data_IF_597825281516
#
_entry.id   IF_597825281516
#
_cell.length_a   1.000
_cell.length_b   1.000
_cell.length_c   1.000
_cell.angle_alpha   90.00
_cell.angle_beta   90.00
_cell.angle_gamma   90.00
#
_symmetry.space_group_name_H-M   'P 1'
#
loop_
_entity.id
_entity.type
_entity.pdbx_description
1 polymer ?
#
# COMPACT_ATOMS: atom_id res chain seq x y z
N UNK A 1 -2.33 -0.49 11.46
CA UNK A 1 -1.29 -0.86 11.24
C UNK A 1 -1.56 -0.29 9.37
N UNK A 2 -0.64 0.25 8.87
CA UNK A 2 -0.94 0.79 7.51
C UNK A 2 -1.40 -0.02 6.75
N UNK A 3 -0.64 -1.31 6.71
CA UNK A 3 -1.34 -2.06 4.96
C UNK A 3 -2.65 -2.70 5.22
N UNK A 4 -2.95 -2.79 6.71
CA UNK A 4 -4.12 -3.18 6.72
C UNK A 4 -4.98 -2.43 6.49
N UNK A 5 -4.81 -1.05 7.24
CA UNK A 5 -5.98 0.02 6.88
C UNK A 5 -6.01 0.16 4.91
N UNK A 6 -5.32 -0.08 4.26
CA UNK A 6 -5.43 0.38 2.80
C UNK A 6 -5.65 -0.60 1.91
N UNK A 7 -6.18 -2.09 2.92
CA UNK A 7 -6.69 -2.90 2.45
C UNK A 7 -8.46 -2.81 2.09
N UNK A 8 -8.67 -2.19 3.23
CA UNK A 8 -9.77 -1.73 3.15
C UNK A 8 -10.59 -1.46 2.22
N UNK A 9 -9.89 -0.46 1.31
CA UNK A 9 -10.06 0.01 -0.06
C UNK A 9 -9.39 -0.91 -1.36
N UNK A 10 -9.63 -0.78 -2.61
CA UNK A 10 -8.84 -1.02 -3.79
C UNK A 10 -8.61 0.17 -4.08
N UNK A 11 -8.80 1.52 -4.10
CA UNK A 11 -8.15 2.71 -4.09
C UNK A 11 -8.04 3.93 -3.30
N UNK A 12 -6.93 4.49 -3.36
CA UNK A 12 -6.72 5.78 -2.19
C UNK A 12 -6.25 7.19 -2.81
N UNK A 13 -7.10 7.77 -3.38
CA UNK A 13 -6.57 9.08 -3.59
C UNK A 13 -5.24 9.48 -2.48
N UNK A 14 -4.34 9.88 -3.43
CA UNK A 14 -2.95 10.53 -2.40
C UNK A 14 -3.21 11.22 -1.32
N UNK A 15 -4.27 11.76 -1.37
CA UNK A 15 -4.37 12.47 -0.33
C UNK A 15 -5.20 12.15 0.84
N UNK A 16 -5.88 11.33 0.46
CA UNK A 16 -6.13 9.88 1.73
C UNK A 16 -5.46 9.29 2.19
N UNK A 17 -4.21 8.82 1.32
CA UNK A 17 -3.16 8.10 1.92
C UNK A 17 -2.46 8.50 2.59
N UNK A 18 -2.04 9.89 2.41
CA UNK A 18 -1.09 11.17 2.79
C UNK A 18 -1.94 11.11 4.59
N UNK A 19 -2.84 11.57 4.69
CA UNK A 19 -3.41 11.90 5.82
C UNK A 19 -3.16 10.17 6.51
N UNK A 20 -3.80 9.36 6.23
CA UNK A 20 -3.54 8.04 6.69
C UNK A 20 -2.14 7.53 7.35
N UNK A 21 -1.16 8.05 6.09
CA UNK A 21 0.20 7.66 6.64
C UNK A 21 0.57 8.84 7.69
N UNK A 22 0.33 9.82 7.88
CA UNK A 22 0.31 11.38 8.81
C UNK A 22 0.19 10.80 10.32
N UNK A 23 -1.39 10.08 10.58
CA UNK A 23 -1.80 9.72 11.46
C UNK A 23 -1.08 8.37 12.14
N UNK A 24 -0.30 7.84 11.39
CA UNK A 24 0.74 6.98 11.96
C UNK A 24 2.31 7.28 12.24
N UNK A 25 2.30 8.67 11.95
CA UNK A 25 3.30 9.25 11.62
C UNK A 25 4.88 8.77 10.47
N UNK A 26 4.02 8.26 9.76
CA UNK A 26 4.72 7.95 8.55
C UNK A 26 5.13 8.69 6.72
N UNK A 27 6.12 8.72 6.36
CA UNK A 27 6.15 9.69 5.09
C UNK A 27 5.23 8.51 3.78
N UNK A 28 4.38 8.84 3.37
CA UNK A 28 3.93 7.91 2.24
C UNK A 28 4.48 7.30 1.39
N UNK A 29 5.73 8.09 0.61
CA UNK A 29 6.75 7.40 -0.15
C UNK A 29 7.02 6.16 0.32
N UNK A 30 7.86 6.52 1.56
CA UNK A 30 8.39 5.36 2.08
C UNK A 30 7.71 4.52 2.24
N UNK A 31 6.54 4.86 2.64
CA UNK A 31 5.49 3.25 3.59
C UNK A 31 5.42 2.62 2.26
N UNK A 32 5.17 3.44 1.05
CA UNK A 32 4.82 2.68 0.11
C UNK A 32 5.96 1.65 -0.29
N UNK A 33 6.76 2.06 -0.42
CA UNK A 33 8.26 1.56 -1.01
C UNK A 33 8.49 0.56 -0.03
N UNK A 34 8.60 0.73 1.31
CA UNK A 34 8.54 -0.54 2.00
C UNK A 34 7.93 -1.92 2.14
N UNK A 35 6.51 -1.42 2.04
CA UNK A 35 5.47 -2.19 1.93
C UNK A 35 5.55 -3.39 -0.04
N UNK A 36 5.68 -2.39 -0.64
CA UNK A 36 6.11 -3.03 -2.13
C UNK A 36 7.56 -4.07 -2.14
N UNK A 37 8.66 -3.70 -1.03
CA UNK A 37 9.74 -4.43 -1.07
C UNK A 37 9.56 -5.41 -0.44
N UNK A 38 9.01 -5.58 0.59
CA UNK A 38 8.31 -6.68 1.27
C UNK A 38 7.50 -7.63 -0.03
N UNK A 39 6.24 -7.15 -0.66
CA UNK A 39 5.84 -7.71 -1.35
C UNK A 39 6.42 -8.28 -2.67
N UNK A 40 7.65 -7.67 -3.13
CA UNK A 40 8.47 -7.78 -4.05
C UNK A 40 8.99 -9.59 -3.69
N UNK A 41 9.65 -9.51 -2.52
CA UNK A 41 10.30 -10.49 -1.27
C UNK A 41 9.64 -11.35 -1.31
N UNK A 42 8.10 -11.79 -0.97
CA UNK A 42 7.49 -13.13 -0.69
C UNK A 42 6.90 -13.17 -2.03
N UNK A 43 6.16 -12.14 -2.87
CA UNK A 43 5.36 -13.26 -4.28
C UNK A 43 6.12 -12.41 -4.97
N UNK A 44 6.80 -12.24 -5.09
CA UNK A 44 8.14 -11.45 -6.68
C UNK A 44 7.10 -10.07 -7.46
N UNK A 45 6.42 -9.61 -6.81
CA UNK A 45 5.16 -8.41 -7.33
C UNK A 45 4.56 -7.34 -6.33
N UNK A 46 4.83 -6.31 -6.71
CA UNK A 46 4.15 -5.30 -5.48
C UNK A 46 2.53 -4.82 -5.30
N UNK A 47 2.52 -4.79 -4.63
CA UNK A 47 0.68 -5.37 -3.67
C UNK A 47 0.42 -3.68 -3.66
N UNK A 48 1.06 -2.72 -4.06
CA UNK A 48 0.37 -1.57 -4.42
C UNK A 48 1.29 -0.89 -5.90
N UNK A 49 0.28 0.23 -5.95
CA UNK A 49 0.90 0.71 -7.49
C UNK A 49 0.27 1.98 -7.14
N UNK A 50 1.72 2.96 -7.22
CA UNK A 50 1.14 3.95 -7.59
C UNK A 50 0.97 5.01 -8.51
N UNK A 51 0.00 5.08 -9.29
CA UNK A 51 -0.50 5.55 -10.69
C UNK A 51 -0.86 7.12 -10.03
N UNK A 52 -0.43 8.12 -10.71
CA UNK A 52 -0.95 9.69 -11.24
C UNK A 52 -1.24 10.20 -9.30
N UNK A 53 -2.48 10.45 -9.33
CA UNK A 53 -2.47 10.70 -8.07
C UNK A 53 -3.37 9.74 -7.00
N UNK A 54 -3.59 8.42 -7.39
CA UNK A 54 -3.77 7.76 -6.71
C UNK A 54 -3.18 6.24 -6.60
N UNK A 55 -3.52 5.99 -5.11
CA UNK A 55 -2.61 4.60 -4.64
C UNK A 55 -3.74 3.73 -5.12
N UNK A 56 -3.30 2.25 -6.18
CA UNK A 56 -4.23 1.06 -5.58
C UNK A 56 -3.57 0.10 -5.52
N UNK A 57 -4.44 -0.86 -4.33
CA UNK A 57 -4.36 -1.73 -4.03
C UNK A 57 -4.51 -3.05 -4.33
N UNK A 58 -3.82 -4.19 -5.46
CA UNK A 58 -4.26 -5.26 -5.74
C UNK A 58 -4.82 -6.11 -4.70
N UNK A 59 -6.03 -6.56 -4.87
CA UNK A 59 -6.25 -7.11 -3.49
C UNK A 59 -6.15 -8.67 -4.11
N UNK A 60 -5.30 -9.30 -5.21
CA UNK A 60 -4.89 -10.61 -5.50
C UNK A 60 -3.59 -10.62 -5.40
N UNK A 61 -2.55 -9.81 -5.35
CA UNK A 61 -1.37 -10.07 -4.51
C UNK A 61 -1.53 -9.92 -3.18
N UNK A 62 -2.71 -9.01 -2.61
CA UNK A 62 -2.65 -9.27 -0.76
C UNK A 62 -3.05 -10.12 -0.64
N UNK A 63 -4.19 -11.30 -1.09
CA UNK A 63 -4.29 -12.65 -0.50
C UNK A 63 -3.17 -13.58 -1.05
N UNK A 64 -1.83 -13.39 -2.01
CA UNK A 64 -1.02 -14.10 -2.05
C UNK A 64 -0.26 -13.97 -0.49
N UNK A 65 -0.12 -12.13 -0.60
CA UNK A 65 1.06 -12.13 0.66
C UNK A 65 0.14 -12.45 2.24
N UNK A 66 -1.17 -13.01 2.44
CA UNK A 66 -1.45 -13.43 3.69
C UNK A 66 -1.58 -15.15 3.61
N UNK A 67 -0.83 -15.32 2.79
CA UNK A 67 -0.97 -16.83 2.66
C UNK A 67 -2.05 -17.53 2.05
#
# INVERSE_FOLDING_TARGET
QLYRSLLEKEQWSRKEATELCGNLNLMLGGALEVINDWSYAVVDAPVLDDADDDIWVDLEIAKELEG
#
